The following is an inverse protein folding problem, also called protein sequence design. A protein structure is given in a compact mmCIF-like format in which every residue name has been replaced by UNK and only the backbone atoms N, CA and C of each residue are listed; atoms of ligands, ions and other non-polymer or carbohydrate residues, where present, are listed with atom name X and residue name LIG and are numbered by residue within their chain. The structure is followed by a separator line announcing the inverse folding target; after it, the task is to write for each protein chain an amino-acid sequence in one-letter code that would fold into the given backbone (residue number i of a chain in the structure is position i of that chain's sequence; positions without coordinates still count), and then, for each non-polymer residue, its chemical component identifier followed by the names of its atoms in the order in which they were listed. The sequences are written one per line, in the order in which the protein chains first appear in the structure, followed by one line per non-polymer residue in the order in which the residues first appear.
data_IF_298245677327
#
_entry.id   IF_298245677327
#
_cell.length_a   1.000
_cell.length_b   1.000
_cell.length_c   1.000
_cell.angle_alpha   90.00
_cell.angle_beta   90.00
_cell.angle_gamma   90.00
#
_symmetry.space_group_name_H-M   'P 1'
#
loop_
_entity.id
_entity.type
_entity.pdbx_description
1 polymer ?
#
# COMPACT_ATOMS: atom_id res chain seq x y z
N UNK A 1 19.26 13.49 -2.17
CA UNK A 1 17.20 13.32 -1.98
C UNK A 1 16.45 12.58 -1.97
N UNK A 2 16.66 11.56 -0.42
CA UNK A 2 16.07 10.04 -0.99
C UNK A 2 14.45 10.66 -0.47
N UNK A 3 13.91 10.68 -1.98
CA UNK A 3 12.94 10.11 -2.95
C UNK A 3 11.95 8.89 -1.62
N UNK A 4 11.13 9.40 -1.15
CA UNK A 4 10.14 8.41 -0.24
C UNK A 4 9.22 7.91 -1.22
N UNK A 5 8.82 6.38 -1.22
CA UNK A 5 7.75 5.83 -1.97
C UNK A 5 6.45 6.16 -1.20
N UNK A 6 5.30 6.68 -2.26
CA UNK A 6 4.15 6.88 -1.68
C UNK A 6 3.63 5.60 -0.96
N UNK A 7 2.97 5.42 0.63
CA UNK A 7 2.30 4.37 0.91
C UNK A 7 0.87 4.88 0.99
N UNK A 8 0.21 3.94 0.72
CA UNK A 8 -1.51 4.05 1.19
C UNK A 8 -2.01 3.61 2.90
N UNK A 9 -2.04 4.36 3.84
CA UNK A 9 -2.24 3.46 5.15
C UNK A 9 -3.63 3.47 5.49
N UNK A 10 -4.38 2.71 6.53
CA UNK A 10 -5.60 2.36 6.42
C UNK A 10 -5.55 1.88 8.19
N UNK A 11 -6.24 2.70 8.65
CA UNK A 11 -6.57 2.31 10.14
C UNK A 11 -8.29 1.77 10.46
N UNK A 12 -8.07 0.22 10.95
CA UNK A 12 -9.38 -0.44 10.81
C UNK A 12 -9.96 0.33 12.09
N UNK A 13 -9.19 0.64 12.89
CA UNK A 13 -9.46 1.80 15.00
C UNK A 13 -7.93 2.41 15.16
N UNK A 14 -8.64 3.46 16.28
CA UNK A 14 -7.55 4.24 16.58
C UNK A 14 -6.66 3.55 17.22
N UNK A 15 -5.55 3.48 17.67
CA UNK A 15 -4.23 3.19 18.48
C UNK A 15 -4.29 1.66 17.92
N UNK A 16 -3.83 1.57 16.03
CA UNK A 16 -3.37 -0.37 15.92
C UNK A 16 -2.77 -0.84 16.92
N UNK A 17 -2.64 -1.82 17.30
CA UNK A 17 -1.71 -2.31 18.12
C UNK A 17 -1.30 -3.61 17.00
N UNK A 18 -1.62 -3.45 15.55
CA UNK A 18 -1.01 -4.38 14.82
C UNK A 18 -0.93 -3.71 13.26
N UNK A 19 0.30 -4.45 12.60
CA UNK A 19 0.43 -3.47 11.31
C UNK A 19 0.85 -4.37 10.50
N UNK A 20 -0.17 -4.90 9.13
CA UNK A 20 0.16 -5.45 7.96
C UNK A 20 0.43 -4.78 7.15
N UNK A 21 1.77 -4.72 6.36
CA UNK A 21 2.39 -4.50 4.98
C UNK A 21 1.98 -5.64 4.04
N UNK A 22 1.15 -5.16 2.80
CA UNK A 22 1.30 -5.72 1.60
C UNK A 22 1.77 -5.32 0.80
N UNK A 23 2.34 -5.83 0.39
CA UNK A 23 2.79 -5.50 -1.64
C UNK A 23 2.38 -6.81 -2.43
N UNK A 24 1.88 -5.18 -3.51
CA UNK A 24 1.08 -5.85 -4.61
C UNK A 24 2.05 -6.40 -5.77
N UNK A 25 1.60 -7.34 -6.37
CA UNK A 25 2.00 -7.86 -7.45
C UNK A 25 2.51 -7.09 -8.76
N UNK A 26 3.31 -7.92 -9.67
CA UNK A 26 3.56 -7.13 -11.11
C UNK A 26 2.08 -6.59 -11.88
N UNK A 27 2.03 -4.94 -11.47
CA UNK A 27 1.11 -4.51 -12.56
C UNK A 27 -0.27 -4.58 -11.88
N UNK A 28 -0.59 -5.01 -10.43
CA UNK A 28 -1.28 -4.42 -9.53
C UNK A 28 -0.97 -3.11 -9.00
N UNK A 29 -1.92 -2.21 -8.08
CA UNK A 29 -1.63 -1.20 -7.59
C UNK A 29 -2.30 -1.27 -6.12
N UNK A 30 -1.32 -0.39 -5.32
CA UNK A 30 -1.52 -0.25 -3.85
C UNK A 30 -3.44 -0.12 -3.36
N UNK A 31 -3.95 0.70 -4.51
CA UNK A 31 -5.17 0.68 -4.57
C UNK A 31 -6.69 -0.17 -4.52
N UNK A 32 -5.47 -1.19 -5.63
CA UNK A 32 -6.78 -3.01 -5.80
C UNK A 32 -6.52 -3.52 -4.75
N UNK A 33 -6.39 -3.04 -3.01
CA UNK A 33 -6.42 -3.76 -1.82
C UNK A 33 -6.98 -2.91 -0.49
N UNK A 34 -7.85 -1.69 -1.29
CA UNK A 34 -8.29 -0.92 -0.37
C UNK A 34 -9.80 -1.75 -0.16
N UNK A 35 -10.36 -2.31 -1.31
CA UNK A 35 -11.94 -3.04 -1.21
C UNK A 35 -11.71 -3.91 -0.88
N UNK A 36 -9.99 -4.60 -0.39
CA UNK A 36 -10.12 -6.21 0.34
C UNK A 36 -10.40 -5.84 1.75
N UNK A 37 -10.03 -4.91 2.40
CA UNK A 37 -9.93 -4.13 4.00
C UNK A 37 -11.04 -4.80 4.64
N UNK A 38 -12.25 -4.14 4.07
CA UNK A 38 -13.81 -4.30 4.86
C UNK A 38 -14.07 -5.64 4.69
N UNK A 39 -13.67 -6.15 3.37
CA UNK A 39 -14.12 -7.81 3.24
C UNK A 39 -13.18 -8.72 3.85
N UNK A 40 -12.77 -8.25 4.65
CA UNK A 40 -11.47 -9.17 5.73
C UNK A 40 -12.72 -9.86 6.89
N UNK A 41 -13.71 -8.65 7.39
CA UNK A 41 -14.60 -9.09 8.06
C UNK A 41 -13.82 -8.75 9.50
N UNK A 42 -13.01 -7.69 9.62
CA UNK A 42 -12.24 -7.76 10.63
C UNK A 42 -12.74 -7.08 12.39
N UNK A 43 -13.99 -7.03 11.75
CA UNK A 43 -14.79 -6.84 13.48
C UNK A 43 -14.76 -6.60 15.16
N UNK A 44 -14.36 -8.65 14.66
CA UNK A 44 -13.88 -8.91 16.44
C UNK A 44 -12.12 -8.89 16.40
N UNK A 45 -11.84 -8.35 15.36
CA UNK A 45 -10.48 -8.16 15.20
C UNK A 45 -9.52 -6.82 15.94
N UNK A 46 -8.38 -7.04 16.78
CA UNK A 46 -7.80 -5.96 17.37
C UNK A 46 -7.81 -5.10 16.22
N UNK A 47 -7.02 -3.49 16.73
CA UNK A 47 -7.14 -2.77 15.60
C UNK A 47 -5.67 -2.70 14.77
N UNK A 48 -5.81 -2.92 13.37
CA UNK A 48 -5.27 -3.38 12.82
C UNK A 48 -4.56 -1.45 11.89
N UNK A 49 -3.38 -1.39 11.41
CA UNK A 49 -2.99 -0.58 10.42
C UNK A 49 -2.50 -1.25 9.04
N UNK A 50 -3.15 -1.46 8.18
CA UNK A 50 -2.99 -1.73 6.70
C UNK A 50 -2.28 -0.71 5.82
N UNK A 51 -0.89 -0.99 5.51
CA UNK A 51 0.07 -0.43 4.45
C UNK A 51 0.02 -1.00 3.41
N UNK A 52 -0.16 -0.10 2.32
CA UNK A 52 0.23 -0.51 0.98
C UNK A 52 1.35 0.26 0.07
N UNK A 53 2.85 -0.20 0.33
CA UNK A 53 3.63 0.61 -0.54
C UNK A 53 3.33 0.45 -2.02
N UNK A 54 3.31 1.77 -2.62
CA UNK A 54 3.04 2.10 -4.03
C UNK A 54 4.81 1.83 -4.41
N UNK A 55 4.99 0.96 -5.57
CA UNK A 55 5.81 0.71 -5.81
C UNK A 55 6.72 2.51 -6.85
N UNK A 56 7.52 2.43 -6.57
CA UNK A 56 8.89 3.43 -7.18
C UNK A 56 8.50 3.18 -9.06
N UNK A 57 7.65 4.21 -9.22
CA UNK A 57 8.15 4.21 -11.09
C UNK A 57 9.79 4.46 -11.19
N UNK A 58 10.29 3.87 -11.38
CA UNK A 58 11.54 3.88 -11.72
C UNK A 58 11.29 5.22 -12.99
N UNK A 59 12.31 6.13 -12.92
CA UNK A 59 12.39 6.97 -14.15
C UNK A 59 12.61 6.24 -15.12
N UNK A 60 11.67 6.26 -16.19
CA UNK A 60 11.80 6.37 -17.55
C UNK A 60 13.28 6.50 -17.92
N UNK A 61 13.78 4.99 -18.66
CA UNK A 61 15.24 6.01 -19.24
C UNK A 61 14.86 6.95 -20.66
N UNK A 62 15.82 8.15 -20.34
CA UNK A 62 15.52 9.17 -21.47
C UNK A 62 15.56 8.10 -22.99
N UNK A 63 14.10 8.51 -23.96
CA UNK A 63 14.05 8.07 -25.35
C UNK A 63 14.89 8.53 -25.95
N UNK A 64 16.37 8.41 -26.25
CA UNK A 64 17.90 8.75 -27.33
C UNK A 64 17.22 8.47 -28.63
N UNK A 65 16.15 9.75 -29.38
CA UNK A 65 15.34 9.61 -30.68
C UNK A 65 16.80 9.81 -31.37
N UNK A 66 17.43 8.71 -32.05
CA UNK A 66 18.66 8.14 -33.38
C UNK A 66 17.68 9.26 -34.45
#
# INVERSE_FOLDING_TARGET
MTDQPSSIEIETAPNPEFAVILMHGLGADANDFVPLVPELRLADAPAVRFVFPERRRSPSPPTTAT
#
